data_IF_073132346257
#
_entry.id   IF_073132346257
#
_cell.length_a   1.000
_cell.length_b   1.000
_cell.length_c   1.000
_cell.angle_alpha   90.00
_cell.angle_beta   90.00
_cell.angle_gamma   90.00
#
_symmetry.space_group_name_H-M   'P 1'
#
loop_
_entity.id
_entity.type
_entity.pdbx_description
1 polymer ?
#
# COMPACT_ATOMS: atom_id res chain seq x y z
N UNK A 1 26.66 7.88 -4.91
CA UNK A 1 25.91 6.64 -4.83
C UNK A 1 24.56 7.22 -4.77
N UNK A 2 23.59 6.35 -5.29
CA UNK A 2 22.52 7.02 -4.96
C UNK A 2 21.67 5.02 -3.64
N UNK A 3 21.89 5.50 -2.98
CA UNK A 3 21.81 4.67 -1.86
C UNK A 3 20.45 3.88 -1.70
N UNK A 4 19.46 4.37 -2.38
CA UNK A 4 18.29 3.79 -2.51
C UNK A 4 18.44 2.35 -3.43
N UNK A 5 19.04 2.61 -4.08
CA UNK A 5 19.50 1.44 -5.53
C UNK A 5 20.63 0.28 -5.10
N UNK A 6 20.91 0.48 -3.94
CA UNK A 6 21.84 -0.83 -3.12
C UNK A 6 20.32 -2.21 -2.90
N UNK A 7 20.88 -2.95 -3.34
CA UNK A 7 19.87 -3.93 -3.46
C UNK A 7 19.44 -4.67 -1.86
N UNK A 8 18.43 -4.45 -1.41
CA UNK A 8 18.00 -5.03 0.32
C UNK A 8 17.90 -6.46 0.63
N UNK A 9 18.00 -7.35 -0.33
CA UNK A 9 17.59 -8.70 -0.31
C UNK A 9 18.55 -9.90 -1.05
N UNK A 10 19.22 -9.02 -1.63
CA UNK A 10 20.42 -9.53 -2.06
C UNK A 10 21.83 -9.98 -1.15
N UNK A 11 22.09 -10.92 -1.56
CA UNK A 11 23.51 -11.09 -0.73
C UNK A 11 25.01 -10.29 -1.10
N UNK A 12 24.84 -9.51 -2.71
CA UNK A 12 25.43 -8.73 -3.35
C UNK A 12 25.05 -7.18 -2.57
N UNK A 13 23.83 -7.02 -2.09
CA UNK A 13 23.32 -5.99 -1.48
C UNK A 13 23.57 -5.98 0.23
N UNK A 14 23.63 -7.24 0.72
CA UNK A 14 23.96 -7.03 2.32
C UNK A 14 25.85 -7.03 2.22
N UNK A 15 26.63 -7.41 1.41
CA UNK A 15 27.93 -7.19 1.21
C UNK A 15 28.13 -5.59 1.22
N UNK A 16 27.52 -5.05 0.24
CA UNK A 16 28.00 -3.74 -0.03
C UNK A 16 27.11 -2.58 1.26
N UNK A 17 26.17 -3.07 1.81
CA UNK A 17 25.65 -2.61 3.33
C UNK A 17 27.03 -2.49 4.24
N UNK A 18 27.71 -3.65 4.41
CA UNK A 18 28.78 -4.15 4.97
C UNK A 18 30.02 -3.05 5.17
N UNK A 19 29.96 -2.02 3.77
CA UNK A 19 31.34 -1.55 3.58
C UNK A 19 31.24 0.10 4.49
N UNK A 20 30.02 0.35 4.93
CA UNK A 20 29.59 1.36 5.56
C UNK A 20 29.64 1.09 7.05
N UNK A 21 30.86 1.53 7.44
CA UNK A 21 31.44 1.35 8.71
C UNK A 21 31.37 2.70 9.57
N UNK A 22 31.19 2.40 10.89
CA UNK A 22 31.44 3.20 12.18
C UNK A 22 33.05 3.66 11.42
N UNK A 23 33.20 5.16 12.13
CA UNK A 23 34.53 5.47 13.31
C UNK A 23 34.85 4.51 14.10
N UNK A 24 36.05 4.87 14.65
CA UNK A 24 36.56 3.84 16.12
C UNK A 24 35.66 4.53 17.29
N UNK A 25 35.79 3.99 17.97
CA UNK A 25 34.68 4.74 19.57
C UNK A 25 33.23 4.67 18.72
N UNK A 26 32.69 4.71 17.78
CA UNK A 26 31.23 5.14 17.46
C UNK A 26 30.47 3.81 16.88
N UNK A 27 29.08 3.94 16.74
CA UNK A 27 28.93 2.95 16.29
C UNK A 27 27.33 3.06 15.20
N UNK A 28 26.89 2.47 14.34
CA UNK A 28 25.73 2.75 13.61
C UNK A 28 24.79 2.26 14.08
N UNK A 29 23.57 3.52 14.02
CA UNK A 29 22.13 3.58 14.42
C UNK A 29 21.41 3.36 13.36
N UNK A 30 20.28 1.90 12.99
CA UNK A 30 19.43 2.31 12.05
C UNK A 30 17.86 2.68 12.72
N UNK A 31 17.16 3.54 12.54
CA UNK A 31 15.77 3.37 12.74
C UNK A 31 14.98 3.30 11.39
N UNK A 32 13.67 2.69 11.33
CA UNK A 32 12.92 2.41 9.81
C UNK A 32 11.08 2.51 10.92
N UNK A 33 10.72 3.14 9.63
CA UNK A 33 9.68 3.11 9.82
C UNK A 33 9.04 1.73 9.48
N UNK A 34 8.30 0.96 10.64
CA UNK A 34 7.79 -0.50 10.30
C UNK A 34 5.95 -0.15 9.93
N UNK A 35 6.04 -0.22 8.82
CA UNK A 35 4.61 -0.71 8.31
C UNK A 35 3.77 0.61 7.63
N UNK A 36 4.79 2.08 7.40
CA UNK A 36 4.40 3.69 7.32
C UNK A 36 3.48 3.21 6.35
N UNK A 37 3.32 2.45 5.00
CA UNK A 37 2.07 2.92 4.19
C UNK A 37 1.01 2.41 4.81
N UNK A 38 1.00 0.81 5.35
CA UNK A 38 -0.39 0.56 5.77
C UNK A 38 -1.01 1.58 7.33
N UNK A 39 -0.41 2.09 7.49
CA UNK A 39 -0.33 2.87 8.80
C UNK A 39 -0.98 4.02 8.34
N UNK A 40 -0.35 4.71 7.32
CA UNK A 40 -1.28 5.79 6.77
C UNK A 40 -2.64 5.87 6.26
N UNK A 41 -2.42 4.77 5.38
CA UNK A 41 -3.89 4.24 4.60
C UNK A 41 -5.02 3.97 5.80
N UNK A 42 -4.60 2.88 7.47
CA UNK A 42 -5.73 2.98 8.27
C UNK A 42 -5.64 4.09 8.90
N UNK A 43 -4.84 4.91 9.10
CA UNK A 43 -5.48 6.55 9.84
C UNK A 43 -6.25 7.29 8.70
N UNK A 44 -5.85 7.18 7.45
CA UNK A 44 -6.51 8.31 6.45
C UNK A 44 -7.78 7.59 6.03
N UNK A 45 -8.41 6.20 6.13
CA UNK A 45 -9.78 5.94 6.31
C UNK A 45 -10.37 5.82 7.34
N UNK A 46 -9.89 6.03 8.48
CA UNK A 46 -9.99 5.94 10.13
C UNK A 46 -11.06 4.05 10.14
N UNK A 47 -10.04 3.28 9.73
CA UNK A 47 -9.94 1.91 9.76
C UNK A 47 -9.96 1.65 11.12
N UNK A 48 -11.29 1.51 12.34
CA UNK A 48 -10.49 1.51 13.67
C UNK A 48 -9.89 -0.09 13.86
N UNK A 49 -10.36 -1.38 13.02
CA UNK A 49 -9.68 -2.41 13.22
C UNK A 49 -8.10 -2.98 13.14
N UNK A 50 -8.27 -2.00 12.12
CA UNK A 50 -7.12 -2.04 11.60
C UNK A 50 -5.79 -1.59 12.25
N UNK A 51 -6.06 0.22 12.69
CA UNK A 51 -5.79 0.51 13.80
C UNK A 51 -5.59 0.38 14.93
N UNK A 52 -5.79 -0.42 15.53
CA UNK A 52 -5.63 -1.14 16.79
C UNK A 52 -4.94 -2.80 16.35
N UNK A 53 -4.78 -3.27 15.13
CA UNK A 53 -3.89 -4.36 15.31
C UNK A 53 -2.95 -3.76 15.02
N UNK A 54 -2.66 -2.48 14.17
CA UNK A 54 -1.26 -1.97 14.45
C UNK A 54 -0.75 -1.42 15.14
N UNK A 55 -1.56 -0.88 16.33
CA UNK A 55 -1.19 -0.79 18.02
C UNK A 55 -0.63 -1.94 18.68
N UNK A 56 -1.11 -2.64 18.56
CA UNK A 56 -0.79 -3.93 19.25
C UNK A 56 0.37 -4.67 18.69
N UNK A 57 1.10 -4.35 17.77
CA UNK A 57 1.95 -5.09 16.70
C UNK A 57 1.90 -6.18 16.47
N UNK A 58 0.32 -6.78 16.06
CA UNK A 58 0.13 -7.64 15.39
C UNK A 58 0.20 -7.45 13.54
N UNK A 59 0.42 -8.57 12.83
CA UNK A 59 0.77 -8.75 11.14
C UNK A 59 -0.59 -8.32 10.65
N UNK A 60 -0.28 -7.06 10.34
CA UNK A 60 -1.80 -5.96 9.55
C UNK A 60 -2.30 -6.85 8.59
N UNK A 61 -1.00 -7.49 7.61
CA UNK A 61 -1.35 -8.00 6.42
C UNK A 61 -2.21 -9.64 6.57
N UNK A 62 -1.78 -10.11 7.84
CA UNK A 62 -2.62 -10.86 8.55
C UNK A 62 -4.21 -10.69 8.34
N UNK A 63 -4.12 -9.72 9.38
CA UNK A 63 -5.46 -9.31 9.60
C UNK A 63 -5.97 -9.17 8.66
N UNK A 64 -5.68 -8.30 7.72
CA UNK A 64 -6.28 -7.80 6.03
C UNK A 64 -7.19 -9.51 5.68
N UNK A 65 -5.96 -10.10 5.57
CA UNK A 65 -6.30 -12.40 5.06
C UNK A 65 -7.06 -12.45 5.96
N UNK A 66 -7.47 -12.23 7.30
CA UNK A 66 -8.30 -13.01 7.96
C UNK A 66 -9.70 -12.42 7.75
N UNK A 67 -9.55 -11.10 7.97
CA UNK A 67 -11.04 -10.67 7.38
C UNK A 67 -11.70 -11.04 5.99
N UNK A 68 -10.18 -10.86 4.72
CA UNK A 68 -10.74 -11.55 3.72
C UNK A 68 -11.43 -12.76 3.46
N UNK A 69 -9.98 -13.61 4.24
CA UNK A 69 -10.55 -15.18 3.63
C UNK A 69 -11.35 -15.91 4.44
N UNK A 70 -11.82 -15.04 5.46
CA UNK A 70 -12.33 -15.67 7.30
C UNK A 70 -11.96 -17.13 7.41
N UNK A 71 -10.58 -16.72 7.32
CA UNK A 71 -10.11 -18.03 8.63
C UNK A 71 -8.85 -17.55 8.48
N UNK A 72 -8.05 -18.36 9.67
CA UNK A 72 -6.57 -17.86 10.04
C UNK A 72 -5.68 -17.41 9.24
N UNK A 73 -5.40 -16.23 9.10
CA UNK A 73 -4.01 -15.81 8.30
C UNK A 73 -2.88 -15.68 8.99
N UNK A 74 -1.28 -15.70 8.75
CA UNK A 74 -0.16 -14.98 9.68
C UNK A 74 0.42 -15.65 8.58
N UNK A 75 1.86 -15.15 9.39
CA UNK A 75 3.70 -15.44 8.58
C UNK A 75 3.57 -17.00 8.57
N UNK A 76 2.86 -17.73 9.55
CA UNK A 76 3.52 -19.37 9.67
C UNK A 76 2.06 -20.21 8.47
N UNK A 77 1.17 -19.79 8.66
CA UNK A 77 -0.62 -20.23 8.63
C UNK A 77 -0.83 -19.35 7.29
N UNK A 78 -1.64 -20.30 6.35
CA UNK A 78 -2.15 -19.43 5.24
C UNK A 78 -0.70 -18.33 4.99
N UNK A 79 0.21 -18.38 4.61
CA UNK A 79 1.62 -17.36 4.16
C UNK A 79 0.97 -17.05 2.84
N UNK A 80 0.40 -17.57 1.61
CA UNK A 80 -0.39 -17.09 0.49
C UNK A 80 -1.16 -16.31 0.41
N UNK A 81 -2.23 -16.74 1.21
CA UNK A 81 -3.12 -15.90 1.67
C UNK A 81 -2.99 -14.00 1.72
N UNK A 82 -1.99 -14.20 3.38
CA UNK A 82 -0.90 -13.26 3.58
C UNK A 82 -0.85 -12.74 2.87
N UNK A 83 0.62 -12.28 1.57
CA UNK A 83 1.12 -11.81 0.69
C UNK A 83 -0.25 -11.53 -0.56
N UNK A 84 -1.14 -12.06 -0.86
CA UNK A 84 -2.34 -11.96 -1.67
C UNK A 84 -2.87 -10.56 -0.86
N UNK A 85 -3.10 -10.46 0.43
CA UNK A 85 -3.78 -9.49 1.37
C UNK A 85 -2.89 -7.95 1.40
N UNK A 86 -1.65 -8.43 1.55
CA UNK A 86 -0.17 -7.62 1.05
C UNK A 86 -0.70 -7.12 -0.46
N UNK A 87 -0.17 -8.02 -1.06
CA UNK A 87 -0.21 -7.22 -2.66
C UNK A 87 -1.32 -6.02 -3.10
N UNK A 88 -2.27 -6.61 -2.54
CA UNK A 88 -3.80 -5.70 -2.76
C UNK A 88 -3.58 -4.29 -2.11
N UNK A 89 -3.86 -4.23 -0.55
CA UNK A 89 -3.46 -3.01 0.04
C UNK A 89 -2.46 -2.29 -0.33
N UNK A 90 -1.52 -2.94 -0.84
CA UNK A 90 -0.20 -2.38 -1.50
C UNK A 90 -0.54 -1.86 -2.84
N UNK A 91 -1.00 -2.62 -3.52
CA UNK A 91 -1.59 -2.21 -4.99
C UNK A 91 -2.48 -1.19 -4.99
N UNK A 92 -3.72 -1.47 -4.59
CA UNK A 92 -4.40 -0.50 -4.69
C UNK A 92 -4.04 1.05 -4.15
N UNK A 93 -3.40 1.29 -2.86
CA UNK A 93 -2.93 2.48 -2.33
C UNK A 93 -1.51 3.15 -3.59
N UNK A 94 -1.34 2.25 -4.67
CA UNK A 94 -0.60 2.47 -5.73
C UNK A 94 -1.73 2.67 -7.18
N UNK A 95 -2.67 2.71 -6.54
CA UNK A 95 -4.19 3.20 -8.20
C UNK A 95 -3.60 1.34 -8.70
N UNK A 96 -3.02 0.42 -8.34
CA UNK A 96 -3.09 -1.05 -9.33
C UNK A 96 -4.70 -1.52 -9.28
N UNK A 97 -5.21 -1.26 -10.97
CA UNK A 97 -6.37 -2.13 -11.19
C UNK A 97 -6.00 -3.44 -11.39
N UNK A 98 -7.14 -4.20 -11.83
CA UNK A 98 -6.84 -5.99 -11.43
C UNK A 98 -5.94 -6.59 -12.68
N UNK A 99 -6.12 -6.34 -13.79
CA UNK A 99 -4.70 -6.34 -15.10
C UNK A 99 -3.16 -6.46 -14.04
N UNK A 100 -2.83 -5.19 -13.51
CA UNK A 100 -1.71 -5.40 -12.81
C UNK A 100 -1.47 -6.05 -11.95
N UNK A 101 -2.50 -6.30 -11.10
CA UNK A 101 -2.73 -7.18 -9.70
C UNK A 101 -2.52 -9.09 -10.32
N UNK A 102 -3.57 -9.26 -11.28
CA UNK A 102 -3.48 -10.35 -11.90
C UNK A 102 -1.78 -11.03 -12.45
N UNK A 103 -1.31 -9.49 -13.09
CA UNK A 103 0.37 -9.66 -13.05
C UNK A 103 1.32 -10.11 -12.61
N UNK A 104 1.01 -9.54 -11.19
CA UNK A 104 2.00 -9.45 -10.19
C UNK A 104 1.41 -10.63 -9.12
N UNK A 105 0.61 -11.39 -9.34
CA UNK A 105 0.14 -12.38 -8.58
C UNK A 105 0.31 -13.22 -9.07
N UNK A 106 0.54 -13.20 -10.62
CA UNK A 106 0.28 -14.58 -11.39
C UNK A 106 -0.51 -15.25 -11.30
N UNK A 107 -2.07 -14.63 -11.35
CA UNK A 107 -3.19 -15.68 -11.49
C UNK A 107 -4.30 -15.06 -12.57
N UNK A 108 -5.55 -15.63 -12.46
CA UNK A 108 -6.15 -14.86 -13.97
C UNK A 108 -6.60 -13.37 -13.60
N UNK A 109 -7.08 -12.65 -14.55
CA UNK A 109 -7.67 -11.44 -14.36
C UNK A 109 -8.75 -11.28 -13.63
N UNK A 110 -9.54 -12.65 -13.83
CA UNK A 110 -11.05 -12.62 -12.89
C UNK A 110 -10.70 -13.04 -11.86
N UNK A 111 -9.30 -13.71 -11.23
CA UNK A 111 -9.44 -13.99 -9.84
C UNK A 111 -8.97 -13.04 -9.13
N UNK A 112 -8.22 -11.76 -9.87
CA UNK A 112 -7.11 -10.77 -9.09
C UNK A 112 -9.11 -9.75 -9.02
N UNK A 113 -10.09 -9.87 -9.90
CA UNK A 113 -11.14 -8.78 -9.80
C UNK A 113 -12.09 -9.30 -8.49
N UNK A 114 -12.26 -10.69 -8.43
CA UNK A 114 -12.56 -11.26 -7.45
C UNK A 114 -12.17 -11.04 -6.17
N UNK A 115 -10.52 -10.74 -5.73
CA UNK A 115 -10.27 -10.39 -4.71
C UNK A 115 -9.88 -8.88 -4.10
N UNK A 116 -10.16 -8.14 -5.47
CA UNK A 116 -10.67 -6.67 -4.93
C UNK A 116 -11.90 -6.45 -4.90
N UNK A 117 -12.69 -7.06 -5.12
CA UNK A 117 -14.45 -7.40 -5.17
C UNK A 117 -13.95 -7.50 -3.45
N UNK A 118 -13.69 -8.53 -2.58
CA UNK A 118 -13.44 -8.66 -1.69
C UNK A 118 -13.00 -8.27 -0.95
N UNK A 119 -11.92 -7.32 -1.31
CA UNK A 119 -11.30 -6.45 -0.08
C UNK A 119 -12.54 -5.05 0.08
N UNK A 120 -12.83 -4.83 -1.18
CA UNK A 120 -13.73 -3.68 -0.78
C UNK A 120 -15.03 -4.16 0.05
N UNK A 121 -15.29 -5.14 -0.06
CA UNK A 121 -16.65 -5.89 0.87
C UNK A 121 -16.02 -5.90 2.16
N UNK A 122 -14.90 -6.29 2.38
CA UNK A 122 -13.95 -6.44 4.23
C UNK A 122 -13.46 -5.45 4.00
N UNK A 123 -12.82 -4.65 3.70
CA UNK A 123 -12.95 -3.01 3.91
C UNK A 123 -13.23 -2.03 3.56
N UNK A 124 -14.31 -1.49 3.45
CA UNK A 124 -14.79 -0.98 3.17
C UNK A 124 -14.85 0.69 2.85
N UNK A 125 -14.31 1.24 4.26
CA UNK A 125 -14.00 2.52 4.93
C UNK A 125 -12.57 2.66 3.95
N UNK A 126 -11.52 1.58 3.91
CA UNK A 126 -10.66 1.89 2.93
C UNK A 126 -10.52 2.07 1.72
N UNK A 127 -11.46 1.24 0.86
CA UNK A 127 -12.24 1.33 -0.37
C UNK A 127 -12.67 2.55 -0.79
N UNK A 128 -13.45 3.12 -0.01
CA UNK A 128 -14.02 4.30 -0.19
C UNK A 128 -13.27 5.33 0.48
N UNK A 129 -12.36 5.46 1.06
CA UNK A 129 -11.27 6.47 0.99
C UNK A 129 -10.31 6.58 0.11
N UNK A 130 -9.88 5.13 -0.74
CA UNK A 130 -9.01 5.48 -1.71
C UNK A 130 -9.78 6.12 -2.87
N UNK A 131 -11.08 5.86 -2.92
CA UNK A 131 -12.33 6.60 -4.20
C UNK A 131 -12.32 8.08 -4.01
N UNK A 132 -12.32 8.21 -2.81
CA UNK A 132 -12.29 9.79 -2.50
C UNK A 132 -11.33 10.64 -2.84
N UNK A 133 -10.13 9.92 -2.50
CA UNK A 133 -8.52 10.35 -3.21
C UNK A 133 -8.64 10.83 -4.41
N UNK A 134 -9.01 9.54 -5.46
CA UNK A 134 -8.90 9.83 -6.37
C UNK A 134 -9.97 10.78 -7.00
N UNK A 135 -10.71 10.55 -6.75
CA UNK A 135 -12.32 11.66 -7.07
C UNK A 135 -11.82 13.13 -6.81
N UNK A 136 -11.14 13.41 -5.26
CA UNK A 136 -9.97 14.77 -4.89
C UNK A 136 -9.18 15.29 -6.31
N UNK A 137 -8.34 14.19 -5.95
CA UNK A 137 -7.20 14.12 -7.14
C UNK A 137 -7.88 14.95 -8.69
N UNK A 138 -8.65 14.26 -9.31
CA UNK A 138 -9.34 14.43 -10.71
C UNK A 138 -10.20 15.23 -10.79
N UNK A 139 -10.74 16.13 -9.88
CA UNK A 139 -11.44 17.02 -9.77
C UNK A 139 -10.43 18.29 -9.29
N UNK A 140 -9.94 18.15 -8.55
CA UNK A 140 -9.06 19.49 -8.30
C UNK A 140 -7.56 19.34 -8.70
N UNK A 141 -7.07 18.63 -9.52
CA UNK A 141 -6.12 18.65 -10.57
C UNK A 141 -4.39 18.39 -9.37
N UNK A 142 -4.72 17.75 -8.00
CA UNK A 142 -3.71 17.46 -7.13
C UNK A 142 -3.34 16.99 -6.27
N UNK A 143 -3.09 15.86 -5.53
CA UNK A 143 -2.91 15.56 -4.38
C UNK A 143 -2.13 16.42 -3.17
N UNK A 144 -2.88 15.98 -2.51
CA UNK A 144 -2.47 16.60 -0.93
C UNK A 144 -1.84 15.84 0.09
N UNK A 145 -0.99 15.70 0.99
CA UNK A 145 -0.54 15.23 1.66
C UNK A 145 -1.30 15.43 3.30
N UNK A 146 -1.91 14.68 4.47
CA UNK A 146 -2.67 14.52 5.71
C UNK A 146 -2.38 16.36 6.11
N UNK A 147 -3.68 16.69 6.58
CA UNK A 147 -4.18 17.77 6.91
C UNK A 147 -3.11 18.49 8.05
N UNK A 148 -1.97 17.64 8.43
CA UNK A 148 -0.91 18.06 9.11
C UNK A 148 0.28 18.67 8.31
N UNK A 149 0.65 18.29 7.22
CA UNK A 149 1.43 19.25 6.39
C UNK A 149 1.20 19.63 5.01
N UNK A 150 -0.15 19.33 4.54
CA UNK A 150 -0.92 20.23 3.48
C UNK A 150 -0.04 20.43 2.15
N UNK A 151 1.03 19.40 2.15
CA UNK A 151 1.59 19.61 0.58
C UNK A 151 1.24 19.02 -0.31
N UNK A 152 0.85 19.43 -1.52
CA UNK A 152 0.37 19.53 -2.55
C UNK A 152 1.40 19.20 -3.95
N UNK A 153 0.94 17.99 -4.56
CA UNK A 153 2.12 17.56 -6.00
C UNK A 153 0.37 17.79 -6.84
N UNK A 154 0.69 18.90 -7.95
CA UNK A 154 -0.35 18.76 -8.93
C UNK A 154 0.17 18.05 -9.91
N UNK A 155 -1.00 17.92 -10.45
CA UNK A 155 -1.01 16.71 -12.07
C UNK A 155 -0.63 17.37 -13.21
N UNK A 156 0.29 17.42 -14.03
CA UNK A 156 0.52 18.03 -15.04
C UNK A 156 -0.20 17.55 -16.25
N UNK A 157 -1.42 16.79 -16.59
CA UNK A 157 -2.29 16.44 -17.31
C UNK A 157 -3.46 16.62 -17.27
N UNK A 158 -3.53 18.38 -17.38
CA UNK A 158 -4.42 18.93 -17.30
C UNK A 158 -6.34 18.35 -18.27
N UNK A 159 -5.20 18.07 -19.77
CA UNK A 159 -6.21 17.69 -21.01
C UNK A 159 -6.98 16.67 -20.86
N UNK A 160 -6.17 15.55 -19.80
CA UNK A 160 -6.34 13.99 -19.60
C UNK A 160 -7.59 14.07 -18.59
N UNK A 161 -7.57 14.91 -17.66
CA UNK A 161 -8.27 15.01 -16.26
C UNK A 161 -9.73 15.42 -16.50
N UNK A 162 -9.93 16.41 -17.73
CA UNK A 162 -10.87 17.28 -17.92
C UNK A 162 -12.18 15.74 -18.40
N UNK A 163 -10.75 15.15 -19.53
CA UNK A 163 -11.85 14.31 -20.49
C UNK A 163 -12.31 13.23 -19.29
N UNK A 164 -11.49 12.58 -17.81
CA UNK A 164 -11.89 11.78 -17.15
C UNK A 164 -12.88 12.36 -16.10
N UNK A 165 -12.59 13.77 -15.54
CA UNK A 165 -14.44 14.61 -15.64
C UNK A 165 -15.42 14.00 -15.93
N UNK A 166 -15.31 14.25 -17.64
CA UNK A 166 -16.58 13.94 -18.32
C UNK A 166 -17.11 13.06 -18.35
N UNK A 167 -16.31 11.83 -17.57
CA UNK A 167 -16.55 10.27 -18.50
C UNK A 167 -17.43 9.63 -17.48
N UNK A 168 -17.45 10.30 -16.34
CA UNK A 168 -17.94 9.45 -15.03
C UNK A 168 -17.28 8.09 -14.74
N UNK A 169 -15.79 8.31 -15.01
CA UNK A 169 -15.05 6.68 -14.62
C UNK A 169 -15.77 5.83 -13.15
N UNK A 170 -16.13 5.31 -13.53
CA UNK A 170 -16.45 4.57 -11.74
C UNK A 170 -15.53 3.49 -11.75
N UNK A 171 -14.48 3.92 -10.76
CA UNK A 171 -13.26 2.91 -10.85
C UNK A 171 -13.86 2.14 -9.98
N UNK A 172 -13.69 0.17 -10.11
CA UNK A 172 -14.10 -0.39 -9.51
C UNK A 172 -12.60 -1.18 -9.28
#
# INVERSE_FOLDING_TARGET
>A
MNVQQIPSRTEVGQRLRKCFISRPGYVLITADYSQAEIRIVADGADEVGLIESLNNLEDPYGYLGTKMFKMPVNKKENKDKRDISKSIILGLNYGMGANKLATKLNISVEEAKGYMNLFNKEMPKIAEYLKQLNRFGITRGYAVTNDRFKRRRWFKLFKMLKKLQEKEIIFY
#
